data_IF_451878588422
#
_entry.id   IF_451878588422
#
_cell.length_a   1.000
_cell.length_b   1.000
_cell.length_c   1.000
_cell.angle_alpha   90.00
_cell.angle_beta   90.00
_cell.angle_gamma   90.00
#
_symmetry.space_group_name_H-M   'P 1'
#
loop_
_entity.id
_entity.type
_entity.pdbx_description
1 polymer ?
#
# COMPACT_ATOMS: atom_id res chain seq x y z
N UNK A 1 -30.10 12.63 27.91
CA UNK A 1 -28.70 11.46 27.83
C UNK A 1 -28.67 11.33 26.54
N UNK A 2 -27.54 11.91 26.24
CA UNK A 2 -26.79 11.89 24.70
C UNK A 2 -25.88 9.99 24.74
N UNK A 3 -26.75 9.54 23.67
CA UNK A 3 -26.59 8.37 23.44
C UNK A 3 -24.94 8.55 22.25
N UNK A 4 -23.96 8.52 23.03
CA UNK A 4 -22.49 8.35 22.42
C UNK A 4 -22.19 6.82 22.11
N UNK A 5 -22.72 6.56 21.10
CA UNK A 5 -22.66 5.26 19.68
C UNK A 5 -21.01 5.59 19.90
N UNK A 6 -19.78 4.99 20.36
CA UNK A 6 -19.01 5.17 20.06
C UNK A 6 -18.69 4.22 18.97
N UNK A 7 -18.21 4.82 17.53
CA UNK A 7 -17.97 3.86 16.06
C UNK A 7 -17.19 2.73 16.77
N UNK A 8 -17.80 1.86 16.22
CA UNK A 8 -17.25 0.10 16.00
C UNK A 8 -15.81 -0.01 15.42
N UNK A 9 -15.22 -0.47 16.11
CA UNK A 9 -13.48 -0.51 15.77
C UNK A 9 -12.86 -1.79 15.89
N UNK A 10 -12.89 -1.83 14.37
CA UNK A 10 -12.17 -3.54 14.10
C UNK A 10 -10.62 -3.28 13.97
N UNK A 11 -9.86 -3.69 14.17
CA UNK A 11 -7.92 -4.06 13.97
C UNK A 11 -8.37 -5.12 13.08
N UNK A 12 -7.48 -3.98 11.61
CA UNK A 12 -7.34 -4.79 10.55
C UNK A 12 -6.30 -5.28 10.54
N UNK A 13 -4.92 -4.75 11.00
CA UNK A 13 -3.94 -5.12 10.89
C UNK A 13 -2.97 -5.60 12.43
N UNK A 14 -2.73 -6.54 13.10
CA UNK A 14 -1.94 -6.28 14.79
C UNK A 14 -0.81 -6.65 14.48
N UNK A 15 -0.07 -5.99 15.20
CA UNK A 15 1.37 -6.72 15.53
C UNK A 15 1.68 -7.83 15.54
N UNK A 16 2.24 -8.58 14.83
CA UNK A 16 2.80 -10.04 15.29
C UNK A 16 4.13 -9.96 15.93
N UNK A 17 4.69 -10.88 16.19
CA UNK A 17 6.10 -11.63 17.18
C UNK A 17 6.89 -10.77 16.51
N UNK A 18 7.55 -11.04 15.51
CA UNK A 18 8.26 -10.69 13.85
C UNK A 18 8.53 -9.38 13.34
N UNK A 19 7.04 -9.18 13.03
CA UNK A 19 6.75 -7.83 12.18
C UNK A 19 5.67 -7.27 12.36
N UNK A 20 5.11 -5.94 12.02
CA UNK A 20 4.51 -5.02 12.35
C UNK A 20 3.58 -4.60 10.92
N UNK A 21 3.02 -3.80 11.26
CA UNK A 21 2.33 -3.25 9.83
C UNK A 21 2.32 -1.57 10.12
N UNK A 22 2.28 -0.69 9.19
CA UNK A 22 2.85 0.50 8.81
C UNK A 22 2.39 0.89 8.07
N UNK A 23 2.08 2.53 7.31
CA UNK A 23 1.60 3.25 6.52
C UNK A 23 0.48 2.89 5.81
N UNK A 24 -0.65 2.93 6.22
CA UNK A 24 -2.10 2.50 5.84
C UNK A 24 -2.24 3.18 4.62
N UNK A 25 -3.05 2.80 3.85
CA UNK A 25 -3.70 2.96 1.99
C UNK A 25 -5.14 1.99 2.23
N UNK A 26 -6.21 3.06 1.76
CA UNK A 26 -7.63 2.18 1.95
C UNK A 26 -8.09 2.66 0.56
N UNK A 27 -8.37 1.70 -0.11
CA UNK A 27 -9.41 1.46 -1.27
C UNK A 27 -10.43 1.13 -1.08
N UNK A 28 -11.64 2.19 -1.82
CA UNK A 28 -13.22 1.42 -2.16
C UNK A 28 -13.07 1.69 -3.45
N UNK A 29 -13.72 0.30 -4.05
CA UNK A 29 -14.16 -0.15 -5.20
C UNK A 29 -15.71 0.72 -5.49
N UNK A 30 -15.91 1.20 -6.25
CA UNK A 30 -17.01 1.81 -6.46
C UNK A 30 -18.18 0.87 -6.83
N UNK A 31 -19.43 1.05 -7.24
CA UNK A 31 -20.77 0.44 -7.59
C UNK A 31 -20.38 -1.27 -6.75
N UNK A 32 -19.50 -1.51 -5.72
CA UNK A 32 -19.03 -2.48 -5.16
C UNK A 32 -19.59 -2.43 -3.97
N UNK A 33 -19.78 -4.03 -2.67
CA UNK A 33 -19.55 -3.65 -1.66
C UNK A 33 -17.60 -4.02 -1.22
N UNK A 34 -17.15 -3.82 -1.66
CA UNK A 34 -15.61 -3.63 -1.39
C UNK A 34 -14.71 -2.74 -1.25
N UNK A 35 -14.41 -3.31 0.25
CA UNK A 35 -12.82 -2.45 0.74
C UNK A 35 -11.55 -3.11 0.49
N UNK A 36 -10.41 -2.38 0.00
CA UNK A 36 -8.60 -3.06 -0.01
C UNK A 36 -8.46 -2.09 1.41
N UNK A 37 -8.07 -2.79 2.27
CA UNK A 37 -6.88 -1.89 3.16
C UNK A 37 -5.69 -2.59 2.90
N UNK A 38 -4.69 -1.70 2.61
CA UNK A 38 -3.39 -1.88 2.45
C UNK A 38 -2.26 -1.49 3.19
N UNK A 39 -1.31 -1.74 3.58
CA UNK A 39 -0.08 -1.61 4.63
C UNK A 39 0.90 -2.07 4.69
N UNK A 40 2.35 -1.70 4.60
CA UNK A 40 3.20 -2.49 4.90
C UNK A 40 3.85 -2.91 6.13
N UNK A 41 3.98 -4.46 5.38
CA UNK A 41 4.76 -5.15 6.55
C UNK A 41 6.76 -4.72 6.92
N UNK A 42 6.57 -4.35 8.06
CA UNK A 42 7.47 -4.20 8.50
C UNK A 42 8.38 -5.26 9.21
N UNK A 43 9.81 -5.63 9.39
CA UNK A 43 9.97 -6.02 10.55
C UNK A 43 11.10 -6.12 11.17
N UNK A 44 10.95 -4.40 11.36
CA UNK A 44 11.47 -3.55 12.79
C UNK A 44 10.70 -2.31 12.80
N UNK A 45 10.92 -1.18 13.62
CA UNK A 45 10.34 -0.32 13.68
C UNK A 45 10.66 0.71 12.86
N UNK A 46 11.82 0.77 12.43
CA UNK A 46 12.36 2.00 11.34
C UNK A 46 11.82 1.78 10.10
N UNK A 47 12.01 2.87 9.24
CA UNK A 47 11.22 3.07 8.21
C UNK A 47 12.48 2.39 7.20
N UNK A 48 13.26 1.95 7.13
CA UNK A 48 14.35 0.96 6.18
C UNK A 48 14.05 -0.34 6.71
N UNK A 49 13.64 -0.79 7.54
CA UNK A 49 13.05 -2.14 8.06
C UNK A 49 11.28 -2.25 7.16
N UNK A 50 10.89 -1.59 6.38
CA UNK A 50 10.09 -1.97 5.58
C UNK A 50 10.10 -3.23 4.47
N UNK A 51 9.41 -4.08 4.45
CA UNK A 51 9.47 -5.55 3.83
C UNK A 51 8.78 -5.48 2.28
N UNK A 52 7.53 -5.76 2.39
CA UNK A 52 6.39 -5.72 1.25
C UNK A 52 5.58 -5.34 1.96
N UNK A 53 4.14 -4.89 0.71
CA UNK A 53 2.88 -4.34 0.92
C UNK A 53 2.11 -6.05 1.05
N UNK A 54 1.18 -5.92 2.09
CA UNK A 54 -0.42 -6.73 2.51
C UNK A 54 -1.39 -6.06 2.27
N UNK A 55 -2.39 -7.22 1.82
CA UNK A 55 -3.85 -6.54 1.49
C UNK A 55 -4.59 -7.33 2.80
N UNK A 56 -5.78 -6.88 2.90
CA UNK A 56 -6.91 -7.26 3.50
C UNK A 56 -7.74 -6.89 3.12
N UNK A 57 -8.59 -7.97 2.14
CA UNK A 57 -9.97 -7.22 1.35
C UNK A 57 -11.49 -7.66 2.63
N UNK A 58 -11.77 -6.08 2.59
CA UNK A 58 -13.06 -6.43 3.26
C UNK A 58 -14.27 -6.15 2.11
N UNK A 59 -15.31 -7.06 2.40
CA UNK A 59 -16.79 -7.25 1.97
C UNK A 59 -17.96 -6.65 2.69
N UNK A 60 -18.38 -5.37 2.23
CA UNK A 60 -19.92 -4.44 3.16
C UNK A 60 -20.77 -5.58 3.11
N UNK A 61 -21.23 -6.61 4.17
CA UNK A 61 -23.32 -7.33 4.73
C UNK A 61 -23.64 -6.32 4.74
N UNK A 62 -24.79 -6.26 3.85
CA UNK A 62 -25.77 -5.52 4.44
C UNK A 62 -26.92 -5.72 5.46
N UNK A 63 -26.73 -6.97 5.42
CA UNK A 63 -27.36 -7.88 6.41
C UNK A 63 -26.65 -7.43 8.05
N UNK A 64 -25.76 -7.73 8.04
CA UNK A 64 -25.13 -7.15 9.09
C UNK A 64 -24.68 -5.41 9.37
N UNK A 65 -25.14 -5.02 8.79
CA UNK A 65 -24.20 -3.36 8.47
C UNK A 65 -22.90 -3.19 8.61
N UNK A 66 -22.30 -4.52 9.03
CA UNK A 66 -20.36 -4.14 8.88
C UNK A 66 -19.80 -4.69 7.43
N UNK A 67 -18.49 -4.78 7.57
CA UNK A 67 -17.38 -5.61 6.74
C UNK A 67 -16.95 -6.81 7.63
N UNK A 68 -17.40 -7.52 6.62
CA UNK A 68 -16.05 -8.82 6.43
C UNK A 68 -14.90 -8.89 6.17
N UNK A 69 -13.86 -9.05 7.01
CA UNK A 69 -12.73 -9.24 6.61
C UNK A 69 -11.72 -10.39 6.50
N UNK A 70 -11.51 -10.61 4.95
CA UNK A 70 -10.83 -12.03 4.57
C UNK A 70 -9.28 -11.86 5.68
N UNK A 71 -8.46 -13.02 5.21
CA UNK A 71 -6.92 -12.81 6.00
C UNK A 71 -6.23 -11.97 5.12
N UNK A 72 -5.70 -11.40 6.02
CA UNK A 72 -4.31 -10.73 5.41
C UNK A 72 -2.95 -11.90 4.46
N UNK A 73 -3.17 -11.12 3.25
CA UNK A 73 -2.23 -11.57 2.09
C UNK A 73 -1.29 -10.72 1.53
N UNK A 74 -0.01 -11.42 1.27
CA UNK A 74 0.76 -10.66 0.67
C UNK A 74 0.79 -10.17 -0.52
N UNK A 75 0.58 -9.19 -1.15
CA UNK A 75 1.20 -8.76 -2.53
C UNK A 75 2.03 -9.35 -3.15
N UNK A 76 2.70 -10.27 -3.12
CA UNK A 76 3.88 -10.84 -3.75
C UNK A 76 4.50 -10.34 -4.95
N UNK A 77 3.66 -9.48 -6.01
CA UNK A 77 3.87 -8.72 -7.31
C UNK A 77 4.50 -7.28 -6.97
N UNK A 78 3.90 -7.01 -5.49
CA UNK A 78 4.20 -5.33 -5.57
C UNK A 78 5.66 -5.15 -5.31
N UNK A 79 6.61 -5.80 -5.76
CA UNK A 79 8.09 -5.85 -5.59
C UNK A 79 9.10 -5.68 -6.58
N UNK A 80 10.32 -5.11 -6.06
CA UNK A 80 11.44 -5.20 -6.94
C UNK A 80 12.54 -6.30 -6.17
N UNK A 81 12.97 -7.13 -6.82
CA UNK A 81 14.80 -7.91 -6.51
C UNK A 81 15.72 -6.99 -5.79
N UNK A 82 15.76 -6.92 -4.61
CA UNK A 82 16.67 -6.29 -3.36
C UNK A 82 16.24 -5.16 -3.24
N UNK A 83 14.96 -5.15 -3.27
CA UNK A 83 14.10 -3.75 -2.64
C UNK A 83 13.37 -3.93 -1.73
N UNK A 84 12.57 -3.13 -0.82
CA UNK A 84 11.99 -2.76 0.31
C UNK A 84 10.63 -2.43 -0.75
N UNK A 85 9.46 -2.74 -0.15
CA UNK A 85 8.44 -1.77 -0.85
C UNK A 85 7.84 -0.82 0.12
N UNK A 86 7.85 0.41 -0.18
CA UNK A 86 6.97 1.46 1.01
C UNK A 86 6.00 2.05 0.16
N UNK A 87 5.09 2.61 1.33
CA UNK A 87 4.13 3.93 0.98
C UNK A 87 3.22 3.27 -0.36
N UNK A 88 2.51 2.42 -0.01
CA UNK A 88 1.05 2.36 -1.22
C UNK A 88 -0.36 3.18 -1.36
N UNK A 89 -0.02 3.53 -2.59
CA UNK A 89 -1.42 4.70 -2.82
C UNK A 89 -1.94 3.53 -4.21
N UNK A 90 -3.23 3.30 -3.57
CA UNK A 90 -3.97 2.34 -4.57
C UNK A 90 -5.16 3.55 -4.99
N UNK A 91 -5.37 3.48 -6.65
CA UNK A 91 -6.14 4.29 -7.57
C UNK A 91 -7.13 3.30 -7.82
N UNK A 92 -8.08 3.74 -8.35
CA UNK A 92 -9.35 3.20 -8.74
C UNK A 92 -9.78 3.72 -10.01
N UNK A 93 -8.90 3.01 -11.42
CA UNK A 93 -10.10 3.72 -12.60
C UNK A 93 -10.75 3.09 -12.98
N UNK A 94 -12.09 3.99 -12.76
CA UNK A 94 -13.22 3.37 -12.95
C UNK A 94 -13.73 3.22 -14.74
N UNK A 95 -13.46 4.12 -15.17
CA UNK A 95 -13.33 3.30 -16.97
C UNK A 95 -13.00 2.27 -17.31
N UNK A 96 -11.93 1.86 -16.99
CA UNK A 96 -11.33 0.97 -17.50
C UNK A 96 -11.31 -0.70 -16.08
N UNK A 97 -12.30 -0.28 -15.14
CA UNK A 97 -12.70 -1.37 -13.93
C UNK A 97 -11.63 -1.96 -13.32
N UNK A 98 -10.03 -0.96 -13.26
CA UNK A 98 -8.82 -1.85 -12.87
C UNK A 98 -8.18 -0.65 -11.76
N UNK A 99 -7.97 -1.06 -10.45
CA UNK A 99 -7.03 -0.92 -9.71
C UNK A 99 -5.59 -0.92 -10.22
N UNK A 100 -5.06 0.53 -9.95
CA UNK A 100 -3.31 0.76 -9.47
C UNK A 100 -3.19 0.55 -8.47
N UNK A 101 -2.20 -0.02 -8.22
CA UNK A 101 -1.21 0.16 -6.59
C UNK A 101 -0.17 0.95 -7.10
N UNK A 102 0.41 1.90 -6.58
CA UNK A 102 1.38 2.63 -6.79
C UNK A 102 2.50 2.69 -5.62
N UNK A 103 3.59 2.73 -5.87
CA UNK A 103 4.40 2.33 -4.54
C UNK A 103 6.00 2.71 -4.79
N UNK A 104 6.41 3.30 -3.71
CA UNK A 104 8.05 3.14 -4.13
C UNK A 104 8.73 1.88 -3.99
N UNK A 105 9.47 1.44 -4.72
CA UNK A 105 11.06 0.37 -3.67
C UNK A 105 12.14 1.48 -3.62
N UNK A 106 12.32 0.46 -2.61
CA UNK A 106 14.24 1.26 -2.43
C UNK A 106 15.01 0.15 -1.91
N UNK A 107 15.85 0.12 -2.76
CA UNK A 107 16.89 -0.85 -2.68
C UNK A 107 17.19 -1.37 -0.81
N UNK A 108 17.32 -2.40 -0.91
CA UNK A 108 17.43 -3.00 0.85
C UNK A 108 19.17 -2.21 1.44
N UNK A 109 18.97 -1.75 2.71
CA UNK A 109 19.97 -1.00 3.51
C UNK A 109 19.97 0.31 2.88
N UNK A 110 19.51 1.08 1.75
CA UNK A 110 19.56 2.08 1.49
C UNK A 110 18.59 2.99 2.29
N UNK A 111 18.99 4.01 3.16
CA UNK A 111 18.14 5.06 3.99
C UNK A 111 17.90 6.25 3.38
N UNK A 112 16.42 6.65 3.82
CA UNK A 112 16.33 8.15 3.21
C UNK A 112 17.75 8.97 3.38
N UNK A 113 18.16 9.05 5.06
CA UNK A 113 18.70 9.91 5.37
C UNK A 113 20.14 9.64 4.17
N UNK A 114 20.42 8.31 4.03
CA UNK A 114 22.10 8.33 3.51
C UNK A 114 21.81 8.86 1.82
N UNK A 115 20.74 9.05 1.13
CA UNK A 115 20.41 9.89 -0.29
C UNK A 115 20.54 10.84 -0.04
N UNK A 116 19.71 11.93 1.33
CA UNK A 116 19.79 12.65 1.17
C UNK A 116 21.03 13.47 1.32
N UNK A 117 22.04 13.13 2.56
CA UNK A 117 23.31 13.04 2.28
C UNK A 117 24.33 12.78 1.02
N UNK A 118 24.14 12.49 0.26
CA UNK A 118 24.96 11.81 -0.60
C UNK A 118 24.17 12.78 -2.17
N UNK A 119 23.05 12.74 -2.02
CA UNK A 119 22.73 13.35 -3.26
C UNK A 119 22.34 12.12 -4.16
N UNK A 120 22.36 10.76 -3.81
CA UNK A 120 22.46 9.37 -4.68
C UNK A 120 20.63 8.97 -5.32
N UNK A 121 20.34 8.84 -5.61
CA UNK A 121 18.76 8.92 -5.51
C UNK A 121 18.70 7.37 -5.82
N UNK A 122 17.97 6.31 -5.12
CA UNK A 122 17.89 4.90 -5.45
C UNK A 122 16.97 4.40 -5.21
N UNK A 123 15.77 5.33 -5.01
CA UNK A 123 14.08 4.90 -5.13
C UNK A 123 13.70 5.05 -6.47
N UNK A 124 13.15 4.30 -6.33
CA UNK A 124 11.77 3.46 -7.72
C UNK A 124 10.67 3.71 -7.23
N UNK A 125 10.03 4.07 -8.42
CA UNK A 125 8.56 4.42 -8.25
C UNK A 125 7.83 3.11 -9.03
N UNK A 126 7.15 2.49 -8.76
CA UNK A 126 6.32 1.19 -9.21
C UNK A 126 5.06 1.45 -8.90
N UNK A 127 4.34 0.55 -10.03
CA UNK A 127 3.44 0.21 -10.19
C UNK A 127 3.06 -1.66 -10.17
N UNK A 128 1.49 -1.61 -9.62
CA UNK A 128 0.89 -3.06 -10.03
C UNK A 128 -0.52 -2.86 -10.05
N UNK A 129 -1.04 -3.69 -11.10
CA UNK A 129 -2.42 -3.72 -11.41
C UNK A 129 -3.44 -4.82 -11.59
N UNK A 130 -4.45 -4.68 -11.12
CA UNK A 130 -5.73 -5.78 -10.78
C UNK A 130 -6.84 -5.15 -11.31
N UNK A 131 -7.04 -6.24 -12.08
CA UNK A 131 -9.01 -6.31 -12.72
C UNK A 131 -9.42 -7.10 -11.79
N UNK A 132 -9.32 -7.98 -10.90
CA UNK A 132 -10.34 -8.96 -10.02
C UNK A 132 -10.11 -8.54 -8.77
N UNK A 133 -10.37 -7.13 -8.47
CA UNK A 133 -10.71 -6.87 -7.45
C UNK A 133 -9.29 -6.79 -6.23
N UNK A 134 -8.43 -7.47 -6.73
CA UNK A 134 -7.16 -7.21 -5.65
C UNK A 134 -7.05 -8.80 -5.26
N UNK A 135 -7.88 -9.71 -5.95
CA UNK A 135 -7.27 -10.99 -5.96
C UNK A 135 -5.81 -11.93 -6.15
N UNK A 136 -5.60 -11.06 -7.72
CA UNK A 136 -4.48 -10.97 -8.26
C UNK A 136 -4.22 -9.73 -9.30
N UNK A 137 -2.69 -9.48 -9.01
CA UNK A 137 -1.91 -8.61 -9.14
C UNK A 137 -0.72 -8.69 -10.54
N UNK A 138 -0.73 -8.21 -11.45
CA UNK A 138 0.27 -8.26 -12.35
C UNK A 138 1.57 -8.11 -12.02
N UNK A 139 3.15 -8.89 -12.97
CA UNK A 139 4.46 -7.71 -12.77
C UNK A 139 4.46 -6.69 -12.49
N UNK A 140 5.35 -5.80 -11.38
CA UNK A 140 5.80 -4.65 -11.29
C UNK A 140 6.43 -4.08 -12.54
N UNK A 141 5.51 -2.79 -12.78
CA UNK A 141 6.02 -1.70 -13.89
C UNK A 141 6.38 -1.34 -13.34
N UNK A 142 8.09 -0.06 -13.15
CA UNK A 142 9.04 0.13 -12.88
C UNK A 142 8.48 1.90 -13.96
N UNK A 143 8.44 2.66 -13.46
CA UNK A 143 8.25 4.09 -13.83
C UNK A 143 8.92 5.09 -13.56
N UNK A 144 10.88 4.81 -12.91
CA UNK A 144 11.31 5.99 -12.97
C UNK A 144 11.46 6.65 -13.99
N UNK A 145 11.57 7.99 -14.01
CA UNK A 145 11.96 8.84 -15.26
C UNK A 145 13.67 9.20 -15.14
N UNK A 146 14.15 10.00 -15.80
CA UNK A 146 15.80 10.79 -15.64
C UNK A 146 15.57 11.72 -14.84
N UNK A 147 14.27 12.42 -14.77
CA UNK A 147 13.91 13.51 -13.68
C UNK A 147 13.61 13.37 -12.02
N UNK A 148 13.85 12.08 -12.07
CA UNK A 148 14.18 11.52 -10.70
C UNK A 148 15.37 11.92 -9.72
N UNK A 149 16.21 12.12 -10.98
CA UNK A 149 17.92 11.67 -10.48
C UNK A 149 18.27 13.57 -10.14
N UNK A 150 17.74 14.31 -10.39
CA UNK A 150 17.81 15.23 -9.87
C UNK A 150 17.39 15.94 -8.46
N UNK A 151 16.76 14.92 -7.89
CA UNK A 151 15.96 14.84 -6.58
C UNK A 151 16.61 13.92 -5.45
N UNK A 152 17.20 14.09 -4.33
CA UNK A 152 18.36 13.35 -3.64
C UNK A 152 17.48 12.31 -3.24
N UNK A 153 16.00 11.81 -2.85
CA UNK A 153 15.06 10.92 -2.77
C UNK A 153 13.63 11.65 -3.06
N UNK A 154 12.38 10.88 -2.97
CA UNK A 154 11.04 10.89 -2.86
C UNK A 154 10.16 9.77 -2.65
N UNK A 155 8.93 10.38 -2.42
CA UNK A 155 7.84 9.52 -2.15
C UNK A 155 6.45 9.41 -2.85
N UNK A 156 5.45 8.55 -2.78
CA UNK A 156 4.08 8.78 -3.68
C UNK A 156 2.95 8.57 -1.86
N UNK A 157 2.00 9.57 -2.27
CA UNK A 157 1.15 9.00 -1.14
C UNK A 157 1.73 9.68 0.04
N UNK A 158 1.86 8.35 1.11
CA UNK A 158 1.11 7.28 1.02
C UNK A 158 -0.42 7.55 1.05
N UNK A 159 -1.09 6.80 1.07
CA UNK A 159 -2.60 6.70 1.03
C UNK A 159 -3.58 6.06 0.06
N UNK A 160 -4.23 7.21 -0.78
CA UNK A 160 -5.36 6.48 -2.23
C UNK A 160 -4.74 7.76 -2.89
N UNK A 161 -4.64 7.60 -4.54
CA UNK A 161 -4.87 8.45 -5.18
C UNK A 161 -6.09 9.30 -5.47
N UNK A 162 -6.54 9.76 -6.41
CA UNK A 162 -8.00 10.23 -7.22
C UNK A 162 -7.80 9.67 -8.66
N UNK A 163 -8.97 10.22 -9.08
CA UNK A 163 -9.56 9.66 -10.84
C UNK A 163 -10.26 11.58 -10.66
N UNK A 164 -10.10 12.24 -11.52
CA UNK A 164 -10.61 13.42 -11.57
C UNK A 164 -12.08 13.21 -12.99
#
# INVERSE_FOLDING_TARGET
>A
MASSTSPNMTPLFKKEDNFGYRIPALLHIPDTDVLLAISEKRLGPHDENADTLMLRKGTYNKSSKNFEWDDVTCIESARLKDHRSMNPCPVYDKEKGKIFLFFIAVKEKETEQHQIQSGRNVTRLCFVTSVDKGKKWSSPTELTDNHFNDWATFAVGPGHGIQL
#
